data_IF_757405597840
#
_entry.id   IF_757405597840
#
_cell.length_a   1.000
_cell.length_b   1.000
_cell.length_c   1.000
_cell.angle_alpha   90.00
_cell.angle_beta   90.00
_cell.angle_gamma   90.00
#
_symmetry.space_group_name_H-M   'P 1'
#
loop_
_entity.id
_entity.type
_entity.pdbx_description
1 polymer ?
#
# COMPACT_ATOMS: atom_id res chain seq x y z
N UNK A 1 1.41 8.78 -25.54
CA UNK A 1 1.45 9.89 -26.63
C UNK A 1 1.34 8.64 -27.99
N UNK A 2 -0.04 8.98 -28.60
CA UNK A 2 0.29 8.00 -29.61
C UNK A 2 0.66 9.30 -30.48
N UNK A 3 1.94 8.87 -31.12
CA UNK A 3 2.61 10.08 -31.84
C UNK A 3 2.35 9.56 -33.08
N UNK A 4 2.47 8.26 -33.74
CA UNK A 4 2.33 8.14 -34.93
C UNK A 4 1.08 7.16 -34.80
N UNK A 5 -0.39 7.41 -35.30
CA UNK A 5 -0.98 6.03 -35.40
C UNK A 5 -1.40 4.95 -36.10
N UNK A 6 -0.44 4.92 -37.04
CA UNK A 6 -0.44 3.61 -38.01
C UNK A 6 1.00 2.82 -37.41
N UNK A 7 2.02 3.34 -36.37
CA UNK A 7 2.71 2.39 -36.18
C UNK A 7 2.46 1.79 -34.51
N UNK A 8 1.96 0.40 -34.04
CA UNK A 8 2.06 -0.05 -32.99
C UNK A 8 2.89 0.05 -31.81
N UNK A 9 2.58 1.33 -31.01
CA UNK A 9 3.61 1.77 -29.94
C UNK A 9 2.89 2.15 -28.69
N UNK A 10 3.76 2.11 -27.37
CA UNK A 10 3.66 2.59 -26.05
C UNK A 10 4.59 3.19 -25.78
N UNK A 11 4.59 3.92 -25.10
CA UNK A 11 5.64 4.90 -23.97
C UNK A 11 5.29 4.98 -22.70
N UNK A 12 6.42 5.02 -21.52
CA UNK A 12 5.98 4.78 -20.34
C UNK A 12 7.48 5.59 -19.61
N UNK A 13 7.28 6.38 -19.00
CA UNK A 13 8.09 7.33 -18.10
C UNK A 13 8.19 6.40 -16.93
N UNK A 14 9.40 6.04 -16.83
CA UNK A 14 9.51 5.90 -15.23
C UNK A 14 10.56 6.71 -14.44
N UNK A 15 10.53 7.37 -13.75
CA UNK A 15 10.55 8.75 -13.02
C UNK A 15 11.47 8.01 -12.21
N UNK A 16 12.95 8.72 -11.83
CA UNK A 16 14.00 8.32 -11.34
C UNK A 16 14.21 9.75 -9.85
N UNK A 17 15.07 9.43 -8.96
CA UNK A 17 15.13 10.61 -8.06
C UNK A 17 15.14 12.19 -8.57
N UNK A 18 16.02 11.97 -9.67
CA UNK A 18 16.05 13.13 -10.69
C UNK A 18 15.78 13.20 -12.12
N UNK A 19 15.67 14.40 -12.56
CA UNK A 19 15.84 14.28 -14.39
C UNK A 19 16.37 13.80 -14.73
N UNK A 20 18.05 13.39 -14.81
CA UNK A 20 18.51 12.73 -15.08
C UNK A 20 18.98 11.00 -14.94
N UNK A 21 17.76 10.82 -14.26
CA UNK A 21 17.49 9.35 -13.61
C UNK A 21 16.57 8.69 -14.51
N UNK A 22 15.56 9.54 -14.42
CA UNK A 22 13.85 9.00 -15.38
C UNK A 22 14.56 8.56 -16.73
N UNK A 23 14.10 7.67 -17.19
CA UNK A 23 13.66 6.52 -18.06
C UNK A 23 12.17 6.87 -19.37
N UNK A 24 12.83 6.69 -20.02
CA UNK A 24 11.34 6.41 -20.92
C UNK A 24 11.47 5.15 -21.92
N UNK A 25 10.81 4.47 -21.79
CA UNK A 25 10.25 3.16 -21.85
C UNK A 25 9.41 3.02 -23.03
N UNK A 26 10.14 2.85 -24.14
CA UNK A 26 9.52 2.61 -25.72
C UNK A 26 9.19 1.06 -25.81
N UNK A 27 7.82 0.79 -26.50
CA UNK A 27 7.94 -0.33 -26.95
C UNK A 27 7.05 -0.33 -28.08
N UNK A 28 7.45 -1.17 -29.36
CA UNK A 28 7.31 -1.60 -30.28
C UNK A 28 6.64 -2.52 -31.44
N UNK A 29 5.83 -2.59 -31.70
CA UNK A 29 5.47 -3.57 -32.85
C UNK A 29 5.65 -3.69 -34.42
N UNK A 30 5.84 -4.22 -35.04
CA UNK A 30 6.05 -4.43 -36.63
C UNK A 30 5.51 -6.04 -37.07
N UNK A 31 4.04 -5.84 -37.53
CA UNK A 31 3.77 -7.57 -37.78
C UNK A 31 3.73 -7.52 -38.73
N UNK A 32 3.93 -6.90 -40.16
CA UNK A 32 4.12 -6.90 -41.72
C UNK A 32 5.51 -7.74 -41.84
N UNK A 33 5.00 -8.88 -42.73
CA UNK A 33 6.37 -9.33 -43.58
C UNK A 33 7.13 -8.93 -44.67
N UNK A 34 6.12 -8.07 -45.46
CA UNK A 34 6.43 -7.34 -46.46
C UNK A 34 7.67 -6.07 -46.59
N UNK A 35 8.64 -6.16 -47.54
CA UNK A 35 9.83 -5.93 -47.38
C UNK A 35 9.16 -4.01 -47.93
N UNK A 36 8.23 -3.63 -48.61
CA UNK A 36 7.49 -2.82 -48.63
C UNK A 36 7.26 -2.00 -47.61
N UNK A 37 6.60 -2.47 -46.95
CA UNK A 37 5.52 -1.95 -45.88
C UNK A 37 6.69 -1.99 -44.59
N UNK A 38 7.60 -2.75 -44.51
CA UNK A 38 8.57 -2.49 -43.52
C UNK A 38 9.33 -1.26 -43.70
N UNK A 39 9.68 -1.16 -44.86
CA UNK A 39 10.32 0.25 -45.32
C UNK A 39 9.92 1.81 -44.79
N UNK A 40 8.61 1.60 -45.56
CA UNK A 40 7.17 2.75 -44.76
C UNK A 40 7.52 2.63 -43.33
N UNK A 41 7.43 1.51 -42.60
CA UNK A 41 7.35 1.33 -41.40
C UNK A 41 8.54 1.67 -40.70
N UNK A 42 9.61 1.73 -41.37
CA UNK A 42 10.76 2.35 -40.65
C UNK A 42 10.86 3.57 -40.79
N UNK A 43 10.47 3.94 -42.06
CA UNK A 43 10.61 6.15 -42.05
C UNK A 43 9.07 6.00 -41.20
N UNK A 44 8.67 5.98 -40.77
CA UNK A 44 7.39 6.33 -40.03
C UNK A 44 8.09 5.96 -38.06
N UNK A 45 8.89 4.80 -38.06
CA UNK A 45 9.45 5.43 -36.82
C UNK A 45 10.78 5.91 -36.67
N UNK A 46 11.26 6.02 -37.39
CA UNK A 46 12.37 7.38 -37.83
C UNK A 46 11.54 8.76 -37.39
N UNK A 47 10.20 9.25 -37.95
CA UNK A 47 9.01 9.87 -37.23
C UNK A 47 8.86 10.24 -35.95
N UNK A 48 9.13 9.11 -35.51
CA UNK A 48 7.98 8.72 -33.78
C UNK A 48 9.57 9.04 -33.06
N UNK A 49 10.99 8.67 -33.39
CA UNK A 49 11.86 8.71 -32.64
C UNK A 49 12.35 10.35 -33.11
N UNK A 50 12.00 11.17 -33.88
CA UNK A 50 12.73 12.48 -34.45
C UNK A 50 11.69 13.20 -32.85
N UNK A 51 10.40 13.07 -33.42
CA UNK A 51 9.47 13.69 -31.80
C UNK A 51 9.29 13.41 -30.53
N UNK A 52 10.35 12.01 -30.38
CA UNK A 52 10.33 12.10 -29.09
C UNK A 52 11.65 12.31 -28.38
N UNK A 53 12.76 12.85 -29.16
CA UNK A 53 13.81 12.99 -29.80
C UNK A 53 14.43 14.68 -29.55
N UNK A 54 12.58 15.39 -29.78
CA UNK A 54 12.72 16.47 -29.42
C UNK A 54 11.97 16.83 -28.23
N UNK A 55 11.37 16.37 -27.66
CA UNK A 55 11.09 16.33 -25.94
C UNK A 55 11.68 15.86 -24.81
N UNK A 56 12.40 14.76 -25.39
CA UNK A 56 13.33 13.58 -24.10
C UNK A 56 14.43 13.76 -24.43
N UNK A 57 15.13 14.58 -23.36
CA UNK A 57 16.82 14.19 -23.14
C UNK A 57 17.26 13.44 -22.20
N UNK A 58 16.50 12.80 -21.96
CA UNK A 58 17.04 11.26 -21.05
C UNK A 58 17.62 9.76 -21.55
N UNK A 59 17.40 8.88 -20.58
CA UNK A 59 17.69 7.97 -20.63
C UNK A 59 16.43 7.44 -21.65
N UNK A 60 16.39 6.60 -22.70
CA UNK A 60 16.03 5.89 -23.38
C UNK A 60 16.32 4.74 -23.39
N UNK A 61 15.25 3.94 -23.52
CA UNK A 61 14.96 2.19 -23.64
C UNK A 61 14.26 1.93 -24.27
N UNK A 62 14.53 1.01 -25.60
CA UNK A 62 13.38 0.70 -26.57
C UNK A 62 13.00 -0.56 -26.86
N UNK A 63 12.11 -1.61 -26.67
CA UNK A 63 11.87 -2.91 -26.68
C UNK A 63 10.86 -3.27 -28.07
N UNK A 64 10.90 -4.52 -28.43
CA UNK A 64 10.19 -5.07 -29.17
C UNK A 64 10.53 -5.96 -30.10
N UNK A 65 9.29 -6.43 -30.87
CA UNK A 65 9.08 -7.50 -32.05
C UNK A 65 8.97 -6.42 -33.38
N UNK A 66 10.10 -6.08 -34.01
CA UNK A 66 10.07 -5.51 -35.14
C UNK A 66 9.95 -6.20 -36.21
N UNK A 67 10.63 -7.45 -36.22
CA UNK A 67 10.15 -8.89 -37.32
C UNK A 67 11.28 -8.13 -38.58
N UNK A 68 12.10 -7.33 -37.89
CA UNK A 68 13.32 -6.77 -38.98
C UNK A 68 15.11 -7.98 -38.51
N UNK A 69 15.03 -8.99 -38.82
CA UNK A 69 15.68 -10.27 -38.75
C UNK A 69 17.12 -9.21 -38.81
N UNK A 70 18.08 -9.15 -37.89
CA UNK A 70 19.72 -9.13 -37.71
C UNK A 70 20.51 -10.01 -37.97
N UNK A 71 20.07 -11.35 -37.89
CA UNK A 71 21.19 -12.69 -37.62
C UNK A 71 21.65 -12.18 -39.37
N UNK A 72 20.96 -12.11 -40.48
CA UNK A 72 20.68 -11.78 -41.74
C UNK A 72 21.13 -10.24 -42.49
N UNK A 73 22.15 -10.70 -43.16
CA UNK A 73 22.50 -9.21 -43.95
C UNK A 73 21.78 -9.04 -44.99
N UNK A 74 20.93 -7.91 -44.74
CA UNK A 74 19.58 -7.00 -45.50
C UNK A 74 19.72 -5.82 -45.70
N UNK A 75 19.07 -5.40 -46.37
CA UNK A 75 19.09 -3.92 -46.96
C UNK A 75 18.15 -2.93 -46.08
N UNK A 76 17.24 -3.74 -45.58
CA UNK A 76 16.54 -3.63 -44.42
C UNK A 76 16.70 -3.04 -43.28
N UNK A 77 17.43 -4.52 -42.52
CA UNK A 77 18.49 -4.94 -41.51
C UNK A 77 19.50 -3.38 -41.35
N UNK A 78 20.10 -3.25 -42.76
CA UNK A 78 21.12 -1.69 -42.95
C UNK A 78 20.12 -0.12 -42.24
N UNK A 79 19.12 0.06 -43.17
CA UNK A 79 17.98 1.00 -43.08
C UNK A 79 17.98 1.28 -41.78
N UNK A 80 17.72 -0.11 -40.99
CA UNK A 80 16.78 0.10 -39.60
C UNK A 80 18.04 0.40 -38.63
N UNK A 81 18.96 -0.12 -38.88
CA UNK A 81 20.83 0.10 -37.79
C UNK A 81 20.87 1.61 -38.00
N UNK A 82 20.67 2.24 -39.50
CA UNK A 82 21.37 3.58 -40.03
C UNK A 82 20.18 4.70 -38.92
N UNK A 83 18.98 3.93 -38.94
CA UNK A 83 18.11 4.85 -38.22
C UNK A 83 18.38 4.89 -36.78
N UNK A 84 18.32 3.64 -35.95
CA UNK A 84 19.29 3.96 -34.98
C UNK A 84 20.76 4.71 -34.83
N UNK A 85 21.59 4.36 -35.43
CA UNK A 85 22.24 5.38 -34.91
C UNK A 85 22.03 6.59 -35.15
N UNK A 86 21.40 7.24 -36.42
CA UNK A 86 21.42 8.59 -36.51
C UNK A 86 20.31 9.16 -35.18
N UNK A 87 19.99 8.46 -34.36
CA UNK A 87 19.57 8.70 -33.07
C UNK A 87 20.30 8.43 -31.95
N UNK A 88 21.44 8.10 -32.20
CA UNK A 88 22.41 7.67 -30.59
C UNK A 88 22.02 6.69 -30.21
N UNK A 89 21.08 5.15 -30.81
CA UNK A 89 20.56 4.46 -30.43
C UNK A 89 21.61 3.02 -30.69
N UNK A 90 21.88 2.00 -29.99
CA UNK A 90 22.40 0.94 -29.91
C UNK A 90 21.53 -0.26 -29.42
N UNK A 91 21.58 -0.97 -30.54
CA UNK A 91 21.11 -2.37 -30.16
C UNK A 91 21.56 -3.52 -29.23
N UNK A 92 20.99 -4.17 -28.27
CA UNK A 92 22.17 -5.07 -27.12
C UNK A 92 22.15 -6.53 -27.90
N UNK A 93 20.79 -7.29 -28.36
CA UNK A 93 20.94 -8.31 -28.42
C UNK A 93 21.61 -8.56 -29.63
N UNK A 94 22.24 -10.15 -29.16
CA UNK A 94 22.95 -10.73 -30.22
C UNK A 94 22.76 -11.66 -30.29
N UNK A 95 21.90 -12.60 -29.63
CA UNK A 95 21.77 -13.77 -29.93
C UNK A 95 19.99 -14.31 -30.71
N UNK A 96 19.78 -14.96 -31.69
CA UNK A 96 18.80 -15.21 -32.30
C UNK A 96 17.26 -15.22 -30.99
N UNK A 97 16.10 -14.32 -31.64
CA UNK A 97 15.01 -14.56 -30.55
C UNK A 97 13.95 -14.96 -30.62
N UNK A 98 13.84 -16.16 -32.14
CA UNK A 98 12.64 -16.78 -32.54
C UNK A 98 13.41 -18.07 -32.81
N UNK A 99 12.84 -19.28 -31.82
CA UNK A 99 13.56 -20.39 -32.62
C UNK A 99 14.97 -20.95 -32.91
N UNK A 100 15.70 -20.05 -31.87
CA UNK A 100 16.96 -20.12 -32.49
C UNK A 100 17.73 -19.37 -33.79
N UNK A 101 17.13 -19.08 -34.71
CA UNK A 101 17.16 -18.41 -35.80
C UNK A 101 17.44 -17.28 -36.53
N UNK A 102 16.56 -16.44 -35.92
CA UNK A 102 16.22 -15.07 -36.11
C UNK A 102 15.83 -14.37 -34.78
N UNK A 103 17.15 -13.04 -35.26
CA UNK A 103 17.12 -11.64 -34.05
C UNK A 103 16.00 -10.54 -34.39
N UNK A 104 14.59 -10.61 -33.79
CA UNK A 104 13.74 -10.35 -34.56
C UNK A 104 12.77 -9.05 -33.19
N UNK A 105 13.69 -9.14 -32.23
CA UNK A 105 13.28 -8.58 -31.12
C UNK A 105 14.64 -8.35 -30.46
N UNK A 106 13.90 -6.56 -30.83
CA UNK A 106 15.06 -5.83 -30.14
C UNK A 106 15.05 -5.63 -28.49
N UNK A 107 16.32 -4.76 -28.53
CA UNK A 107 16.39 -3.91 -27.09
C UNK A 107 17.66 -3.02 -27.29
N UNK A 108 17.09 -1.64 -27.12
CA UNK A 108 17.59 -0.59 -27.53
C UNK A 108 17.96 0.54 -26.78
N UNK A 109 19.09 0.56 -26.41
CA UNK A 109 19.22 2.18 -25.70
C UNK A 109 20.21 3.12 -26.00
N UNK A 110 19.65 4.47 -25.62
CA UNK A 110 21.24 5.52 -25.79
C UNK A 110 21.91 5.78 -24.60
N UNK A 111 22.37 4.55 -23.98
CA UNK A 111 23.08 4.42 -22.90
C UNK A 111 23.96 3.45 -22.99
N UNK A 112 24.49 2.59 -23.80
CA UNK A 112 25.36 1.44 -24.11
C UNK A 112 25.98 1.24 -23.01
N UNK A 113 27.24 2.53 -22.61
CA UNK A 113 28.22 2.32 -21.27
C UNK A 113 27.46 2.10 -19.74
N UNK A 114 26.16 2.05 -19.43
CA UNK A 114 25.42 1.70 -18.85
C UNK A 114 24.89 0.18 -18.47
N UNK A 115 25.06 -0.61 -19.66
CA UNK A 115 24.48 -1.74 -19.83
C UNK A 115 25.71 -3.18 -19.22
N UNK A 116 25.07 -3.65 -18.02
CA UNK A 116 25.64 -4.34 -16.98
C UNK A 116 25.74 -5.72 -18.18
N UNK A 117 24.80 -6.05 -18.90
CA UNK A 117 24.67 -7.64 -19.08
C UNK A 117 23.40 -7.66 -20.61
N UNK A 118 23.62 -8.02 -21.11
CA UNK A 118 22.60 -8.66 -22.26
C UNK A 118 22.69 -9.99 -22.48
N UNK A 119 21.43 -11.21 -22.74
CA UNK A 119 21.47 -12.23 -23.12
C UNK A 119 19.96 -12.44 -23.36
N UNK A 120 19.61 -13.97 -24.00
CA UNK A 120 18.55 -14.34 -24.56
C UNK A 120 18.38 -15.62 -23.26
N UNK A 121 17.10 -15.82 -22.95
CA UNK A 121 16.65 -16.94 -22.03
C UNK A 121 15.74 -17.41 -23.14
N UNK A 122 15.93 -19.26 -23.38
CA UNK A 122 15.31 -20.06 -24.04
C UNK A 122 14.07 -20.20 -23.04
N UNK A 123 12.64 -19.73 -24.04
CA UNK A 123 11.21 -19.94 -23.43
C UNK A 123 10.64 -20.71 -24.32
N UNK A 124 10.96 -22.35 -25.03
CA UNK A 124 9.89 -22.66 -25.28
C UNK A 124 8.65 -23.17 -25.21
N UNK A 125 8.65 -23.30 -23.55
CA UNK A 125 7.51 -23.70 -22.72
C UNK A 125 6.19 -22.36 -22.84
N UNK A 126 6.56 -21.40 -23.66
CA UNK A 126 5.84 -20.49 -23.03
C UNK A 126 5.61 -19.64 -24.47
N UNK A 127 6.36 -19.78 -25.81
CA UNK A 127 6.30 -18.91 -26.51
C UNK A 127 7.27 -19.01 -27.84
N UNK A 128 6.79 -19.11 -28.77
CA UNK A 128 7.86 -19.84 -30.39
C UNK A 128 8.85 -18.48 -29.92
N UNK A 129 9.01 -17.28 -29.21
CA UNK A 129 10.04 -16.41 -29.06
C UNK A 129 10.62 -16.82 -28.11
N UNK A 130 11.82 -16.81 -27.42
CA UNK A 130 12.91 -16.78 -26.79
C UNK A 130 12.91 -15.22 -26.15
N UNK A 131 13.11 -14.98 -24.74
CA UNK A 131 13.06 -13.81 -24.02
C UNK A 131 14.19 -13.11 -23.63
N UNK A 132 14.55 -12.14 -25.02
CA UNK A 132 16.01 -10.76 -24.48
C UNK A 132 16.01 -9.99 -23.34
N UNK A 133 16.69 -10.02 -22.45
CA UNK A 133 16.89 -9.43 -21.35
C UNK A 133 18.17 -8.08 -21.23
N UNK A 134 18.03 -7.09 -20.67
CA UNK A 134 18.98 -6.38 -20.62
C UNK A 134 18.96 -6.19 -19.41
N UNK A 135 20.29 -5.62 -19.13
CA UNK A 135 20.69 -5.23 -16.86
C UNK A 135 20.77 -4.12 -17.62
N UNK A 136 20.74 -2.57 -16.71
CA UNK A 136 20.70 -1.57 -17.24
C UNK A 136 21.67 -1.15 -15.83
N UNK A 137 22.32 -0.07 -15.66
CA UNK A 137 22.73 0.50 -14.44
C UNK A 137 22.03 1.71 -14.31
N UNK A 138 20.67 2.05 -13.54
CA UNK A 138 20.25 3.12 -13.62
C UNK A 138 20.01 3.22 -12.11
N UNK A 139 20.10 4.85 -12.27
CA UNK A 139 19.61 5.23 -10.42
C UNK A 139 18.31 5.29 -10.03
N UNK A 140 17.27 4.41 -10.24
CA UNK A 140 16.10 4.18 -9.44
C UNK A 140 15.91 4.63 -8.04
N UNK A 141 14.91 4.85 -8.17
CA UNK A 141 14.00 5.12 -6.38
C UNK A 141 13.88 3.79 -6.40
N UNK A 142 14.72 3.23 -5.49
CA UNK A 142 13.75 1.72 -4.53
C UNK A 142 12.62 1.78 -4.12
N UNK A 143 12.01 0.82 -4.52
CA UNK A 143 10.35 0.88 -3.57
C UNK A 143 10.56 0.42 -2.31
N UNK A 144 10.51 1.97 -1.32
CA UNK A 144 10.73 1.71 -0.05
C UNK A 144 9.54 0.35 0.62
N UNK A 145 9.54 -0.05 1.15
CA UNK A 145 8.37 -1.01 1.20
C UNK A 145 7.81 -0.13 2.63
N UNK A 146 6.45 -0.31 2.75
CA UNK A 146 5.73 0.45 4.00
C UNK A 146 5.58 -0.42 5.02
N UNK A 147 6.18 0.25 6.07
CA UNK A 147 5.86 -0.91 7.56
C UNK A 147 4.70 -0.57 8.07
N UNK A 148 4.06 -1.89 8.83
CA UNK A 148 3.16 -1.13 10.48
C UNK A 148 3.60 -2.28 11.32
N UNK A 149 3.36 -1.55 12.54
CA UNK A 149 3.52 -2.60 13.66
C UNK A 149 1.82 -3.13 14.01
N UNK A 150 1.57 -4.20 14.48
CA UNK A 150 0.17 -5.08 14.75
C UNK A 150 0.81 -5.54 15.61
N UNK A 151 -0.36 -5.89 16.38
CA UNK A 151 0.04 -6.57 17.38
C UNK A 151 -0.78 -8.27 16.48
N UNK A 152 0.31 -9.03 17.07
CA UNK A 152 0.17 -10.36 16.47
C UNK A 152 -0.32 -11.39 17.68
N UNK A 153 -1.83 -11.79 17.58
CA UNK A 153 -2.67 -12.17 17.93
C UNK A 153 -2.20 -14.05 17.87
N UNK A 154 -1.28 -14.26 17.32
CA UNK A 154 -1.52 -15.75 16.47
C UNK A 154 -1.43 -16.93 17.93
N UNK A 155 -0.60 -16.69 18.55
CA UNK A 155 -0.69 -17.54 20.33
C UNK A 155 -1.25 -16.68 21.22
N UNK A 156 -2.58 -15.50 21.30
CA UNK A 156 -2.86 -15.29 21.86
C UNK A 156 -4.11 -16.03 22.26
N UNK A 157 -4.09 -16.30 23.86
CA UNK A 157 -5.39 -17.04 24.33
C UNK A 157 -5.80 -16.37 25.78
N UNK A 158 -7.16 -15.88 25.45
CA UNK A 158 -7.76 -14.97 26.39
C UNK A 158 -7.76 -15.91 28.02
N UNK A 159 -7.27 -16.48 27.89
CA UNK A 159 -8.08 -17.12 29.34
C UNK A 159 -6.22 -17.14 30.13
N UNK A 160 -5.63 -17.21 29.03
CA UNK A 160 -3.70 -17.18 29.89
C UNK A 160 -3.55 -15.53 30.28
N UNK A 161 -3.82 -14.64 29.23
CA UNK A 161 -3.88 -13.66 29.04
C UNK A 161 -4.91 -12.66 30.29
N UNK A 162 -5.94 -13.59 30.66
CA UNK A 162 -6.51 -13.05 31.82
C UNK A 162 -6.22 -13.65 33.02
N UNK A 163 -5.69 -14.73 33.17
CA UNK A 163 -4.91 -15.54 34.15
C UNK A 163 -3.59 -14.47 35.17
N UNK A 164 -2.87 -14.18 34.08
CA UNK A 164 -1.66 -12.97 33.95
C UNK A 164 -2.45 -11.97 34.70
N UNK A 165 -3.58 -11.25 34.15
CA UNK A 165 -3.87 -9.56 34.24
C UNK A 165 -4.32 -9.84 35.84
N UNK A 166 -5.08 -10.79 35.98
CA UNK A 166 -5.67 -10.94 37.96
C UNK A 166 -4.39 -11.46 38.42
N UNK A 167 -3.12 -11.45 37.95
CA UNK A 167 -2.00 -11.49 39.19
C UNK A 167 -1.37 -10.27 39.14
N UNK A 168 -1.58 -9.08 38.24
CA UNK A 168 -0.75 -7.92 38.00
C UNK A 168 -0.74 -6.88 39.30
N UNK A 169 0.22 -6.52 39.76
CA UNK A 169 0.36 -5.23 41.28
C UNK A 169 -0.64 -4.36 40.95
N UNK A 170 -1.56 -4.40 40.27
CA UNK A 170 -2.35 -2.81 40.63
C UNK A 170 -2.89 -2.17 41.85
N UNK A 171 -2.46 -3.02 42.73
CA UNK A 171 -2.69 -2.33 44.19
C UNK A 171 -1.76 -1.46 44.31
N UNK A 172 -0.28 -1.01 43.40
CA UNK A 172 0.61 -0.27 43.62
C UNK A 172 -0.08 0.89 42.86
N UNK A 173 -1.21 0.88 42.46
CA UNK A 173 -1.79 2.09 41.63
C UNK A 173 -2.47 3.51 42.78
N UNK A 174 -2.95 2.39 44.10
CA UNK A 174 -2.72 2.74 45.05
C UNK A 174 -2.35 3.70 46.23
N UNK A 175 -1.07 3.18 46.44
CA UNK A 175 -0.03 3.49 46.97
C UNK A 175 0.89 4.80 46.61
N UNK A 176 0.43 5.44 45.65
CA UNK A 176 1.26 6.48 45.09
C UNK A 176 0.49 7.63 45.13
N UNK A 177 1.21 8.91 45.41
CA UNK A 177 -0.17 9.99 44.99
C UNK A 177 0.07 10.95 43.84
N UNK A 178 0.67 10.92 43.20
CA UNK A 178 0.95 11.50 42.11
C UNK A 178 0.57 10.82 41.20
N UNK A 179 -0.55 11.64 40.30
CA UNK A 179 -1.79 11.47 39.45
C UNK A 179 -0.65 10.87 38.05
N UNK A 180 0.01 11.68 37.53
CA UNK A 180 0.82 11.22 36.46
C UNK A 180 1.50 9.59 37.09
N UNK A 181 2.57 9.62 38.15
CA UNK A 181 2.80 8.39 38.13
C UNK A 181 1.76 6.84 38.51
N UNK A 182 0.40 7.46 39.28
CA UNK A 182 -0.59 6.51 38.88
C UNK A 182 -0.93 6.19 37.35
N UNK A 183 -0.91 7.07 36.37
CA UNK A 183 -1.72 6.73 34.79
C UNK A 183 -0.40 6.07 34.48
N UNK A 184 1.19 6.15 35.22
CA UNK A 184 2.24 5.27 34.54
C UNK A 184 2.00 3.87 34.67
N UNK A 185 2.13 3.59 36.41
CA UNK A 185 2.17 2.63 36.74
C UNK A 185 0.56 1.58 35.84
N UNK A 186 -0.55 2.13 36.17
CA UNK A 186 -1.35 1.44 34.96
C UNK A 186 -1.22 1.27 34.41
N UNK A 187 -0.66 1.94 33.44
CA UNK A 187 -0.35 2.04 31.66
C UNK A 187 0.63 0.88 31.32
N UNK A 188 1.77 0.84 32.11
CA UNK A 188 2.89 -0.18 32.18
C UNK A 188 2.48 -1.63 32.58
N UNK A 189 1.73 -2.06 33.57
CA UNK A 189 1.34 -2.59 34.03
C UNK A 189 0.52 -3.66 32.84
N UNK A 190 -0.46 -3.30 32.24
CA UNK A 190 -1.56 -3.48 31.29
C UNK A 190 -0.49 -3.84 29.95
N UNK A 191 0.21 -2.74 29.56
CA UNK A 191 1.06 -2.98 28.28
C UNK A 191 2.14 -3.67 28.14
N UNK A 192 2.73 -4.13 29.44
CA UNK A 192 3.76 -5.46 29.51
C UNK A 192 2.78 -6.30 29.29
N UNK A 193 1.94 -6.27 29.90
CA UNK A 193 1.17 -8.21 29.92
C UNK A 193 0.26 -7.96 29.09
N UNK A 194 -0.02 -6.68 27.64
CA UNK A 194 -0.52 -7.17 26.60
C UNK A 194 0.53 -7.66 25.64
N UNK A 195 1.83 -7.06 26.02
CA UNK A 195 3.11 -7.17 25.34
C UNK A 195 3.74 -8.55 25.27
N UNK A 196 3.28 -8.97 26.23
CA UNK A 196 3.91 -10.96 26.40
C UNK A 196 2.73 -11.82 25.49
N UNK A 197 1.29 -11.00 25.34
CA UNK A 197 0.32 -12.08 25.05
C UNK A 197 -0.03 -11.83 23.56
N UNK A 198 0.33 -10.70 22.90
CA UNK A 198 0.06 -10.13 21.80
C UNK A 198 1.19 -9.24 21.61
N UNK A 199 2.37 -9.34 21.30
CA UNK A 199 3.54 -8.27 20.68
C UNK A 199 3.67 -7.58 19.82
N UNK A 200 3.84 -6.29 19.76
CA UNK A 200 3.81 -5.70 18.65
C UNK A 200 4.88 -6.19 17.63
N UNK A 201 4.76 -6.54 16.67
CA UNK A 201 5.23 -7.21 15.36
C UNK A 201 5.58 -5.68 14.02
N UNK A 202 6.67 -5.84 13.74
CA UNK A 202 6.69 -5.17 12.48
C UNK A 202 6.22 -5.87 11.23
N UNK A 203 5.16 -5.18 10.41
CA UNK A 203 4.92 -6.17 9.38
C UNK A 203 5.32 -5.27 8.10
N UNK A 204 5.55 -5.99 7.15
CA UNK A 204 5.42 -5.30 5.89
C UNK A 204 4.34 -5.26 4.87
N UNK A 205 3.83 -4.34 4.73
CA UNK A 205 2.44 -4.04 3.88
C UNK A 205 2.37 -4.58 2.63
N UNK A 206 2.28 -5.40 2.22
CA UNK A 206 2.24 -5.98 0.67
C UNK A 206 1.14 -5.50 0.16
N UNK A 207 0.80 -5.95 -1.02
CA UNK A 207 -0.36 -5.96 -1.38
C UNK A 207 -1.45 -5.78 -0.79
N UNK A 208 -2.84 -4.98 -1.40
CA UNK A 208 -3.91 -5.03 -0.65
C UNK A 208 -4.20 -6.46 -0.14
N UNK A 209 -5.07 -7.05 0.83
CA UNK A 209 -5.38 -8.56 0.56
C UNK A 209 -6.21 -8.80 0.27
N UNK A 210 -6.30 -9.94 -0.42
CA UNK A 210 -7.02 -10.73 -1.81
C UNK A 210 -7.87 -11.95 -1.23
N UNK A 211 -8.95 -11.11 -0.34
CA UNK A 211 -10.22 -12.20 0.58
C UNK A 211 -10.30 -13.74 -0.33
N UNK A 212 -10.44 -13.37 -1.58
CA UNK A 212 -10.83 -14.65 -2.52
C UNK A 212 -10.05 -15.48 -2.73
N UNK A 213 -8.72 -15.66 -2.37
CA UNK A 213 -7.74 -16.25 -2.09
C UNK A 213 -7.84 -17.00 -0.81
N UNK A 214 -8.51 -17.04 -0.15
CA UNK A 214 -8.49 -18.10 0.78
C UNK A 214 -10.18 -18.84 0.62
N UNK A 215 -10.09 -18.76 -0.24
CA UNK A 215 -11.38 -20.09 -1.20
C UNK A 215 -10.75 -21.51 -0.82
N UNK A 216 -11.05 -22.42 -0.26
CA UNK A 216 -10.62 -23.15 -0.28
C UNK A 216 -10.33 -24.16 -1.04
N UNK A 217 -11.43 -24.12 -2.55
CA UNK A 217 -11.35 -24.89 -3.62
C UNK A 217 -9.97 -24.38 -3.86
N UNK A 218 -9.82 -22.90 -4.34
CA UNK A 218 -8.20 -22.12 -4.68
C UNK A 218 -6.97 -22.91 -4.07
N UNK A 219 -6.97 -22.54 -2.89
CA UNK A 219 -6.32 -23.21 -1.98
C UNK A 219 -5.95 -24.94 -2.69
N UNK A 220 -6.91 -25.73 -2.34
CA UNK A 220 -6.58 -26.97 -2.79
C UNK A 220 -5.85 -27.09 -4.22
N UNK A 221 -6.61 -26.27 -5.68
CA UNK A 221 -6.24 -26.26 -6.62
C UNK A 221 -4.80 -25.76 -6.98
N UNK A 222 -4.17 -24.90 -5.93
CA UNK A 222 -3.00 -24.41 -5.65
C UNK A 222 -1.96 -25.62 -5.23
N UNK A 223 -2.09 -26.21 -4.41
CA UNK A 223 -1.82 -27.73 -3.70
C UNK A 223 -1.55 -28.60 -4.91
N UNK A 224 -2.39 -28.99 -5.90
CA UNK A 224 -2.40 -29.80 -6.70
C UNK A 224 -1.16 -29.60 -7.66
N UNK A 225 -1.42 -28.01 -8.14
CA UNK A 225 -0.96 -27.96 -9.52
C UNK A 225 0.57 -27.69 -8.88
N UNK A 226 0.92 -27.52 -7.78
CA UNK A 226 2.30 -27.12 -7.75
C UNK A 226 2.93 -28.79 -6.95
N UNK A 227 2.44 -29.89 -6.87
CA UNK A 227 2.29 -31.21 -6.84
C UNK A 227 2.60 -31.67 -7.67
N UNK A 228 1.87 -31.23 -9.04
CA UNK A 228 1.80 -31.61 -10.79
C UNK A 228 2.95 -31.24 -11.35
N UNK A 229 3.25 -30.13 -10.94
CA UNK A 229 4.47 -29.20 -11.31
C UNK A 229 6.13 -29.82 -11.01
N UNK A 230 5.94 -30.59 -9.84
CA UNK A 230 7.14 -31.37 -9.33
C UNK A 230 7.09 -32.64 -9.66
N UNK A 231 5.79 -33.41 -10.15
CA UNK A 231 5.91 -34.53 -10.84
C UNK A 231 6.52 -34.15 -12.65
N UNK A 232 5.79 -33.44 -12.96
CA UNK A 232 6.15 -33.16 -14.48
C UNK A 232 8.02 -32.62 -14.99
N UNK A 233 7.97 -32.32 -13.57
CA UNK A 233 9.68 -31.96 -13.55
C UNK A 233 10.77 -33.06 -13.51
N UNK A 234 9.95 -33.87 -12.64
CA UNK A 234 10.68 -35.40 -12.87
C UNK A 234 10.33 -36.18 -13.74
N UNK A 235 9.42 -36.39 -14.48
CA UNK A 235 9.24 -37.29 -15.46
C UNK A 235 9.42 -36.64 -16.93
N UNK A 236 9.82 -35.57 -17.23
CA UNK A 236 9.69 -34.52 -18.48
C UNK A 236 9.04 -35.05 -19.18
N UNK A 237 7.29 -35.69 -19.06
CA UNK A 237 6.40 -36.57 -20.15
C UNK A 237 5.19 -35.47 -20.25
N UNK A 238 5.03 -35.12 -21.78
CA UNK A 238 4.25 -34.21 -21.99
C UNK A 238 2.93 -34.30 -21.62
N UNK A 239 2.70 -35.72 -21.14
CA UNK A 239 0.68 -35.76 -20.50
C UNK A 239 1.15 -35.58 -18.89
N UNK A 240 1.90 -35.05 -18.48
CA UNK A 240 2.44 -34.56 -17.24
C UNK A 240 1.87 -33.21 -16.87
N UNK A 241 3.54 -32.73 -18.05
CA UNK A 241 2.93 -30.91 -18.32
C UNK A 241 1.59 -31.12 -18.33
N UNK A 242 0.80 -31.36 -19.51
CA UNK A 242 -0.54 -31.11 -20.42
C UNK A 242 -2.02 -30.95 -19.07
N UNK A 243 -1.43 -32.12 -17.87
CA UNK A 243 -2.40 -31.93 -16.69
C UNK A 243 -1.85 -30.91 -15.93
N UNK A 244 -0.50 -31.08 -15.74
CA UNK A 244 -0.26 -29.51 -14.90
C UNK A 244 -0.99 -27.92 -15.56
N UNK A 245 -0.75 -27.81 -17.17
CA UNK A 245 -1.20 -26.56 -17.98
C UNK A 245 -2.76 -26.77 -17.22
N UNK A 246 -4.11 -27.96 -17.68
CA UNK A 246 -4.68 -28.13 -17.61
C UNK A 246 -5.50 -27.47 -15.51
N UNK A 247 -4.85 -27.97 -14.80
CA UNK A 247 -4.89 -27.03 -13.26
C UNK A 247 -4.79 -26.60 -13.31
N UNK A 248 -3.39 -25.76 -13.64
CA UNK A 248 -3.14 -24.01 -13.92
C UNK A 248 -4.34 -23.23 -14.48
N UNK A 249 -4.74 -23.65 -15.31
CA UNK A 249 -6.01 -22.60 -16.10
C UNK A 249 -7.12 -22.79 -15.39
N UNK A 250 -7.21 -23.93 -14.63
CA UNK A 250 -8.51 -24.07 -13.89
C UNK A 250 -8.48 -23.18 -12.82
N UNK A 251 -7.34 -23.11 -11.68
CA UNK A 251 -6.80 -22.04 -11.01
C UNK A 251 -7.28 -20.40 -11.31
N UNK A 252 -7.38 -20.30 -12.60
CA UNK A 252 -7.09 -19.13 -13.46
C UNK A 252 -8.47 -18.76 -13.43
N UNK A 253 -9.20 -19.53 -13.71
CA UNK A 253 -10.64 -19.56 -14.03
C UNK A 253 -11.37 -19.14 -12.53
N UNK A 254 -10.98 -20.50 -11.29
CA UNK A 254 -11.45 -20.35 -10.29
C UNK A 254 -11.17 -18.99 -9.37
N UNK A 255 -10.25 -18.58 -9.33
CA UNK A 255 -9.79 -17.19 -9.12
C UNK A 255 -10.93 -15.97 -9.41
N UNK A 256 -11.03 -16.10 -10.97
CA UNK A 256 -11.30 -15.08 -11.58
C UNK A 256 -13.43 -15.14 -11.42
N UNK A 257 -13.78 -16.18 -10.66
CA UNK A 257 -14.95 -16.69 -10.55
C UNK A 257 -15.39 -16.16 -9.03
N UNK A 258 -14.51 -16.47 -7.59
CA UNK A 258 -14.56 -15.97 -6.49
C UNK A 258 -14.13 -14.67 -6.45
N UNK A 259 -13.04 -13.89 -7.48
CA UNK A 259 -12.79 -12.44 -7.34
C UNK A 259 -14.42 -11.87 -7.94
N UNK A 260 -15.08 -12.37 -8.72
CA UNK A 260 -16.50 -11.62 -9.13
C UNK A 260 -17.23 -11.68 -8.43
N UNK A 261 -17.84 -13.54 -7.69
CA UNK A 261 -18.84 -13.24 -6.47
C UNK A 261 -18.20 -12.58 -5.28
N UNK A 262 -16.89 -12.09 -5.01
CA UNK A 262 -16.77 -11.46 -4.09
C UNK A 262 -17.13 -9.76 -4.13
N UNK A 263 -17.05 -9.38 -5.13
CA UNK A 263 -16.82 -7.18 -5.56
C UNK A 263 -19.13 -7.68 -5.88
N UNK A 264 -19.54 -8.49 -6.11
CA UNK A 264 -20.71 -9.13 -6.44
C UNK A 264 -21.11 -8.72 -5.07
N UNK A 265 -21.39 -9.90 -4.51
CA UNK A 265 -22.23 -9.74 -2.65
C UNK A 265 -21.65 -8.90 -2.06
N UNK A 266 -20.02 -7.87 -2.04
CA UNK A 266 -19.84 -6.97 -1.52
C UNK A 266 -20.64 -5.22 -1.90
N UNK A 267 -20.71 -5.58 -3.71
CA UNK A 267 -21.65 -4.15 -3.53
C UNK A 267 -23.16 -4.68 -3.96
N UNK A 268 -24.07 -5.60 -3.21
CA UNK A 268 -24.98 -6.08 -3.21
C UNK A 268 -25.24 -5.30 -1.47
N UNK A 269 -24.99 -5.33 -0.56
CA UNK A 269 -24.82 -5.02 0.83
C UNK A 269 -25.63 -3.96 0.79
N UNK A 270 -26.60 -4.26 1.91
CA UNK A 270 -27.44 -3.22 2.39
C UNK A 270 -26.75 -2.39 3.15
N UNK A 271 -25.56 -2.32 3.46
CA UNK A 271 -25.02 -1.54 4.46
C UNK A 271 -23.88 -0.48 3.38
N UNK A 272 -24.12 0.47 3.50
CA UNK A 272 -23.60 1.80 2.93
C UNK A 272 -22.15 1.24 3.40
N UNK A 273 -21.31 0.79 4.53
CA UNK A 273 -20.20 1.18 5.25
C UNK A 273 -19.20 0.10 4.08
N UNK A 274 -19.97 -0.80 3.88
CA UNK A 274 -19.66 -2.31 3.40
C UNK A 274 -19.11 -2.32 2.07
N UNK A 275 -20.39 -1.52 1.40
CA UNK A 275 -20.06 -0.98 -0.37
C UNK A 275 -19.08 0.18 -0.33
N UNK A 276 -18.46 1.05 -0.09
CA UNK A 276 -17.42 1.85 0.46
C UNK A 276 -16.60 1.32 0.62
N UNK A 277 -16.45 0.62 1.48
CA UNK A 277 -14.86 -0.21 1.92
C UNK A 277 -14.48 -1.15 1.09
N UNK A 278 -15.10 -1.53 -0.09
CA UNK A 278 -14.82 -2.17 -1.41
C UNK A 278 -14.55 -1.08 -2.27
N UNK A 279 -15.01 -0.19 -2.35
CA UNK A 279 -15.28 1.25 -3.47
C UNK A 279 -14.27 1.75 -3.31
N UNK A 280 -13.38 2.10 -2.12
CA UNK A 280 -12.13 2.93 -1.71
C UNK A 280 -11.09 1.65 -2.24
N UNK A 281 -11.03 0.56 -1.93
CA UNK A 281 -10.23 -0.92 -2.49
C UNK A 281 -9.74 -0.21 -3.83
N UNK A 282 -11.42 -0.16 -4.80
CA UNK A 282 -10.31 -0.10 -6.18
C UNK A 282 -10.01 0.76 -6.93
N UNK A 283 -10.68 2.14 -6.41
CA UNK A 283 -10.19 3.60 -6.76
C UNK A 283 -9.09 3.96 -6.13
N UNK A 284 -8.94 3.31 -4.99
CA UNK A 284 -7.87 3.57 -4.55
C UNK A 284 -7.40 5.45 -4.63
N UNK A 285 -8.64 6.00 -3.74
CA UNK A 285 -8.25 7.11 -3.37
C UNK A 285 -7.34 7.76 -2.51
N UNK A 286 -6.74 8.74 -2.98
CA UNK A 286 -5.40 8.78 -2.81
C UNK A 286 -5.68 9.69 -0.92
N UNK A 287 -5.40 8.83 -0.09
CA UNK A 287 -5.95 9.81 1.02
C UNK A 287 -4.38 10.38 1.60
N UNK A 288 -5.01 11.93 0.69
CA UNK A 288 -3.98 12.30 1.53
C UNK A 288 -4.25 12.84 2.78
N UNK A 289 -3.01 12.63 3.59
CA UNK A 289 -2.99 12.92 5.23
C UNK A 289 -3.23 14.39 5.10
N UNK A 290 -4.27 14.76 6.05
CA UNK A 290 -4.09 16.27 6.42
C UNK A 290 -3.54 16.23 7.51
N UNK A 291 -2.41 16.75 6.88
CA UNK A 291 -1.09 17.46 7.77
C UNK A 291 -1.28 18.69 8.16
N UNK A 292 -2.37 18.81 8.70
CA UNK A 292 -2.76 20.81 9.14
C UNK A 292 -2.62 20.58 10.66
N UNK A 293 -1.58 21.42 10.81
CA UNK A 293 -1.33 21.64 12.30
C UNK A 293 -2.49 22.44 12.80
N UNK A 294 -2.37 21.58 14.18
CA UNK A 294 -3.62 22.33 14.59
C UNK A 294 -3.75 23.47 14.90
N UNK A 295 -3.48 24.46 15.01
CA UNK A 295 -3.68 26.07 15.03
C UNK A 295 -3.78 26.56 14.23
N UNK A 296 -3.90 25.96 12.40
CA UNK A 296 -4.17 26.07 11.21
C UNK A 296 -5.81 25.95 11.24
N UNK A 297 -6.06 24.49 11.43
CA UNK A 297 -7.57 23.98 11.85
C UNK A 297 -8.36 24.46 12.43
N UNK A 298 -7.56 25.16 13.39
CA UNK A 298 -8.20 25.71 15.09
C UNK A 298 -8.61 27.47 14.02
N UNK A 299 -7.68 27.84 13.50
CA UNK A 299 -7.76 29.13 12.76
C UNK A 299 -9.10 28.88 11.92
N UNK A 300 -8.69 28.17 11.08
CA UNK A 300 -9.88 28.11 9.86
C UNK A 300 -11.45 27.55 10.53
N UNK A 301 -11.23 27.03 11.78
CA UNK A 301 -12.73 26.91 12.21
C UNK A 301 -13.54 27.96 13.21
N UNK A 302 -12.44 28.72 13.59
CA UNK A 302 -12.76 30.33 14.29
C UNK A 302 -13.43 31.03 13.18
N UNK A 303 -12.84 30.93 11.55
CA UNK A 303 -12.93 31.73 10.91
C UNK A 303 -14.17 31.35 10.11
N UNK A 304 -14.50 30.49 10.85
CA UNK A 304 -16.07 29.73 10.01
C UNK A 304 -17.40 30.73 10.07
N UNK A 305 -17.40 31.23 11.39
CA UNK A 305 -18.60 31.64 11.69
C UNK A 305 -18.69 33.02 10.74
N UNK A 306 -17.25 33.71 10.78
CA UNK A 306 -17.09 34.88 9.72
C UNK A 306 -17.14 34.89 8.65
N UNK A 307 -16.84 33.79 8.07
CA UNK A 307 -17.05 33.15 6.23
C UNK A 307 -18.68 33.17 5.85
N UNK A 308 -19.28 32.73 7.04
CA UNK A 308 -20.96 32.06 6.60
C UNK A 308 -21.52 33.07 7.08
N UNK A 309 -21.38 33.78 7.87
CA UNK A 309 -22.69 35.06 8.58
C UNK A 309 -21.84 36.85 8.34
N UNK A 310 -20.71 36.82 8.02
CA UNK A 310 -20.00 37.63 7.70
C UNK A 310 -19.45 38.91 9.13
N UNK A 311 -20.17 38.17 9.85
CA UNK A 311 -19.84 38.69 11.73
C UNK A 311 -18.31 38.61 12.17
N UNK A 312 -17.97 39.45 12.23
CA UNK A 312 -16.23 39.42 12.60
C UNK A 312 -16.81 38.52 14.62
N UNK A 313 -16.17 37.25 14.65
CA UNK A 313 -15.72 36.71 16.02
C UNK A 313 -14.95 38.07 16.92
N UNK A 314 -15.23 39.23 17.24
CA UNK A 314 -14.71 40.03 17.95
C UNK A 314 -13.62 39.63 18.62
N UNK A 315 -12.71 40.02 19.00
CA UNK A 315 -11.47 40.08 19.81
C UNK A 315 -11.68 39.24 20.98
N UNK A 316 -11.13 38.07 20.99
CA UNK A 316 -11.56 36.85 22.35
C UNK A 316 -11.55 38.38 23.93
N UNK A 317 -11.45 38.86 23.91
CA UNK A 317 -11.65 40.33 25.00
C UNK A 317 -12.98 40.15 25.32
N UNK A 318 -13.89 40.30 24.12
CA UNK A 318 -15.58 40.36 24.92
C UNK A 318 -15.65 38.81 25.22
N UNK A 319 -15.51 37.91 25.09
CA UNK A 319 -15.62 36.31 25.83
C UNK A 319 -15.22 36.50 27.58
N UNK A 320 -13.80 36.64 27.85
CA UNK A 320 -12.96 37.10 28.81
C UNK A 320 -13.98 37.98 29.88
N UNK A 321 -14.26 39.26 29.14
CA UNK A 321 -14.75 40.57 29.53
C UNK A 321 -16.39 39.83 29.95
N UNK A 322 -17.10 39.24 29.07
CA UNK A 322 -18.58 38.79 29.36
C UNK A 322 -18.01 37.58 30.46
N UNK A 323 -17.53 36.49 30.38
CA UNK A 323 -17.43 35.53 31.62
C UNK A 323 -16.94 36.64 32.66
N UNK A 324 -16.28 37.81 32.97
CA UNK A 324 -15.45 38.15 34.58
C UNK A 324 -16.99 39.01 34.22
N UNK A 325 -17.71 39.55 33.30
CA UNK A 325 -19.11 40.46 33.77
C UNK A 325 -19.81 39.48 34.00
N UNK A 326 -20.32 38.05 33.98
CA UNK A 326 -20.94 37.06 34.31
C UNK A 326 -21.65 37.47 36.33
N UNK A 327 -22.31 37.31 36.35
CA UNK A 327 -22.95 37.82 38.24
C UNK A 327 -21.72 35.96 38.42
N UNK A 328 -20.55 36.58 39.56
CA UNK A 328 -20.14 35.60 40.43
C UNK A 328 -21.56 34.60 41.05
N UNK A 329 -21.90 33.98 40.72
CA UNK A 329 -22.92 33.06 41.30
C UNK A 329 -22.14 32.55 42.56
N UNK A 330 -22.36 33.10 44.00
CA UNK A 330 -21.74 32.54 45.22
C UNK A 330 -22.69 31.92 45.87
N UNK A 331 -23.84 31.18 44.53
CA UNK A 331 -24.59 29.88 45.10
C UNK A 331 -23.82 28.87 45.21
N UNK A 332 -23.89 28.00 45.68
CA UNK A 332 -23.62 26.64 46.04
C UNK A 332 -23.42 25.58 44.72
N UNK A 333 -24.47 26.18 44.13
CA UNK A 333 -24.85 25.24 43.09
C UNK A 333 -24.55 25.18 41.43
N UNK A 334 -22.99 25.92 41.74
CA UNK A 334 -21.88 25.65 40.33
C UNK A 334 -21.57 24.40 39.82
N UNK A 335 -21.35 24.54 37.99
CA UNK A 335 -21.25 22.84 37.80
C UNK A 335 -19.44 22.66 39.00
N UNK A 336 -20.12 21.13 39.58
CA UNK A 336 -19.19 20.60 40.33
C UNK A 336 -18.94 19.29 40.11
N UNK A 337 -17.46 18.54 39.63
CA UNK A 337 -17.18 17.37 39.32
C UNK A 337 -18.04 16.45 40.39
N UNK A 338 -18.56 15.34 40.19
CA UNK A 338 -18.85 14.32 41.07
C UNK A 338 -17.62 13.11 40.75
N UNK A 339 -17.13 12.69 42.18
CA UNK A 339 -16.95 11.31 41.75
C UNK A 339 -17.24 10.46 41.45
N UNK A 340 -16.72 9.42 40.40
CA UNK A 340 -17.48 8.47 39.42
C UNK A 340 -17.44 6.98 39.86
N UNK A 341 -18.85 7.02 40.00
CA UNK A 341 -18.76 5.00 40.50
C UNK A 341 -18.45 4.14 39.89
N UNK A 342 -18.07 2.76 40.03
CA UNK A 342 -17.29 1.51 39.54
C UNK A 342 -18.20 1.41 38.17
N UNK A 343 -19.57 1.77 38.60
CA UNK A 343 -20.60 1.05 37.59
C UNK A 343 -20.84 2.14 36.41
N UNK A 344 -20.47 3.71 36.18
CA UNK A 344 -20.50 4.98 35.39
C UNK A 344 -19.05 4.05 35.04
N UNK A 345 -18.14 3.95 35.02
CA UNK A 345 -16.61 3.42 34.24
C UNK A 345 -17.11 2.51 33.43
N UNK A 346 -17.67 1.24 34.35
CA UNK A 346 -17.94 -0.22 33.73
C UNK A 346 -18.67 0.50 32.73
N UNK A 347 -19.67 1.26 32.36
CA UNK A 347 -20.63 1.22 31.65
C UNK A 347 -20.41 2.29 30.47
N UNK A 348 -19.17 2.91 30.57
CA UNK A 348 -18.23 4.32 29.25
C UNK A 348 -17.33 3.07 28.80
N UNK A 349 -16.70 2.07 29.65
CA UNK A 349 -16.00 1.27 29.07
C UNK A 349 -16.34 0.60 28.19
N UNK A 350 -17.68 -0.29 28.16
CA UNK A 350 -18.85 -0.72 27.40
C UNK A 350 -19.11 0.13 26.12
N UNK A 351 -19.14 1.33 25.84
CA UNK A 351 -19.81 1.72 25.05
C UNK A 351 -18.73 2.09 24.16
N UNK A 352 -17.42 1.90 24.52
CA UNK A 352 -15.99 2.16 23.62
C UNK A 352 -16.12 1.22 22.49
N UNK A 353 -16.04 1.21 21.52
CA UNK A 353 -15.86 0.19 20.22
C UNK A 353 -14.66 -0.13 20.30
N UNK A 354 -14.43 -1.69 20.00
CA UNK A 354 -13.11 -2.34 20.26
C UNK A 354 -12.52 -1.99 18.55
N UNK A 355 -12.66 -1.25 18.18
CA UNK A 355 -12.32 -0.91 16.69
C UNK A 355 -11.52 0.70 16.59
N UNK A 356 -11.62 1.79 17.81
CA UNK A 356 -10.90 2.73 17.75
C UNK A 356 -9.95 2.61 17.53
N UNK A 357 -9.29 3.63 17.20
CA UNK A 357 -7.63 4.04 17.47
C UNK A 357 -7.17 3.55 18.95
N UNK A 358 -5.83 3.43 19.02
CA UNK A 358 -5.36 3.20 20.49
C UNK A 358 -5.08 4.51 20.16
N UNK A 359 -4.90 4.64 22.09
CA UNK A 359 -5.00 6.39 22.22
C UNK A 359 -3.53 6.69 22.77
N UNK A 360 -3.12 7.77 23.16
CA UNK A 360 -1.58 7.87 23.57
C UNK A 360 -1.38 6.82 24.38
N UNK A 361 -1.72 6.12 25.48
CA UNK A 361 -1.57 5.27 26.10
C UNK A 361 -1.16 4.05 25.18
N UNK A 362 -1.14 4.04 23.63
CA UNK A 362 -0.75 2.54 23.32
C UNK A 362 -1.53 1.33 23.97
N UNK A 363 -2.74 1.32 24.36
CA UNK A 363 -3.57 0.39 25.06
C UNK A 363 -4.80 0.27 24.22
N UNK A 364 -4.95 -1.04 23.09
CA UNK A 364 -5.93 -0.97 22.72
C UNK A 364 -7.28 -1.64 23.56
N UNK A 365 -8.76 -0.43 23.32
CA UNK A 365 -9.49 -1.31 23.61
C UNK A 365 -10.05 -2.30 24.12
N UNK A 366 -10.16 -3.33 23.18
CA UNK A 366 -10.16 -4.54 23.06
C UNK A 366 -9.64 -5.63 24.34
N UNK A 367 -8.54 -4.89 24.75
CA UNK A 367 -7.70 -5.75 25.80
C UNK A 367 -8.50 -5.34 26.89
N UNK A 368 -8.21 -4.12 27.07
CA UNK A 368 -9.09 -3.86 27.97
C UNK A 368 -10.89 -4.04 28.47
N UNK A 369 -11.62 -4.39 27.62
CA UNK A 369 -12.68 -4.48 27.76
C UNK A 369 -12.63 -6.08 28.31
N UNK A 370 -11.55 -6.78 27.93
CA UNK A 370 -11.93 -8.37 27.95
C UNK A 370 -11.01 -8.27 29.50
N UNK A 371 -10.33 -7.71 30.26
CA UNK A 371 -9.96 -7.28 31.41
C UNK A 371 -10.31 -6.93 32.55
N UNK A 372 -11.64 -6.02 31.86
CA UNK A 372 -12.84 -5.35 32.95
C UNK A 372 -13.14 -5.22 34.42
N UNK A 373 -13.05 -6.78 34.74
CA UNK A 373 -13.24 -7.15 35.94
C UNK A 373 -12.14 -7.00 36.89
N UNK A 374 -10.97 -6.84 36.45
CA UNK A 374 -9.46 -6.43 36.98
C UNK A 374 -9.42 -5.11 37.34
N UNK A 375 -9.33 -4.61 36.13
CA UNK A 375 -8.80 -3.07 35.91
C UNK A 375 -10.02 -2.31 35.98
N UNK A 376 -11.27 -2.66 36.48
CA UNK A 376 -12.59 -1.10 36.72
C UNK A 376 -11.97 -0.51 37.95
N UNK A 377 -11.72 -1.07 38.86
CA UNK A 377 -11.46 -0.58 40.35
C UNK A 377 -10.19 0.12 40.34
N UNK A 378 -8.99 -0.10 39.77
CA UNK A 378 -7.74 0.89 40.11
C UNK A 378 -8.28 1.85 39.02
N UNK A 379 -8.95 1.36 37.54
CA UNK A 379 -9.12 2.60 36.23
C UNK A 379 -10.10 3.96 37.40
N UNK A 380 -10.82 3.41 37.87
CA UNK A 380 -12.35 4.23 38.72
C UNK A 380 -11.55 5.23 39.72
N UNK A 381 -10.38 4.14 40.44
CA UNK A 381 -9.60 5.36 41.62
C UNK A 381 -8.65 6.60 40.53
N UNK A 382 -8.01 6.31 39.61
CA UNK A 382 -7.53 7.15 38.86
C UNK A 382 -8.57 8.18 38.28
N UNK A 383 -9.73 7.87 37.92
CA UNK A 383 -10.32 9.59 37.23
C UNK A 383 -10.78 9.97 38.73
N UNK A 384 -11.06 9.20 39.99
CA UNK A 384 -11.14 10.20 40.70
C UNK A 384 -10.09 11.00 41.49
N UNK A 385 -9.05 10.26 41.56
CA UNK A 385 -7.81 11.09 41.73
C UNK A 385 -8.01 12.63 40.45
N UNK A 386 -7.55 12.33 39.42
CA UNK A 386 -7.64 13.56 38.62
C UNK A 386 -9.27 14.24 38.89
N UNK A 387 -10.19 13.94 39.28
CA UNK A 387 -11.61 15.19 39.79
C UNK A 387 -10.85 15.44 40.75
N UNK A 388 -10.74 15.23 41.71
CA UNK A 388 -9.93 15.61 43.00
C UNK A 388 -8.90 16.30 42.84
N UNK A 389 -7.80 16.54 42.01
CA UNK A 389 -7.09 17.16 41.57
C UNK A 389 -7.36 18.57 41.15
N UNK A 390 -8.21 18.66 39.87
CA UNK A 390 -9.05 19.56 39.55
C UNK A 390 -9.85 20.15 40.44
N UNK A 391 -10.01 20.21 41.24
CA UNK A 391 -10.99 20.42 42.83
C UNK A 391 -10.09 21.15 43.68
N UNK A 392 -8.95 20.51 43.58
CA UNK A 392 -7.84 21.18 44.36
C UNK A 392 -7.61 23.13 43.96
N UNK A 393 -7.56 23.55 45.25
CA UNK A 393 -7.57 24.92 45.35
C UNK A 393 -5.92 25.24 44.77
N UNK A 394 -4.82 24.36 43.89
CA UNK A 394 -3.76 25.05 43.62
C UNK A 394 -3.44 24.16 41.83
N UNK A 395 -4.69 23.74 41.48
CA UNK A 395 -4.59 23.05 40.28
C UNK A 395 -4.03 24.39 39.33
N UNK A 396 -2.87 24.10 38.76
CA UNK A 396 -2.55 25.20 37.83
C UNK A 396 -2.22 24.68 36.25
#
# INVERSE_FOLDING_TARGET
MNIEPSVEHIWIEIKGKNKNSTVLLGVFYQPDFDLSKKTVWIEKFESVLAAVHLKWDGIMIIAGDSNIDLCSSSNIGEKYQAVLHAFNLTQHVTAPTRKGKCLVDHIITNIPQNVIATDVLATPEISDHDMPYLIVNVRSNRFEPRFKYIRSERLFSPEAFLQDISELPFSTVYAVDDIDDKNDIFNELLRSCIDRHAPLVRCKLTRPPAPWLQDVDIQNLQKRRDALRFIAHQTQLESDWSIYRSVRNKIKSAIKTAKHNFYRKALSSKRLKNVWSVIHKILNPNPKRIRSDPAELNNFFVSTTQRIFGVDSGPGSDIVTYLESLPQDRSDNGFKLKPVTFNDVCQQLNIIRNDCSTGYDHLPIKYLKLTSQHILSPLTHIVNAHIADVESPHGK
#
